data_IF_545317070754
#
_entry.id   IF_545317070754
#
_cell.length_a   1.000
_cell.length_b   1.000
_cell.length_c   1.000
_cell.angle_alpha   90.00
_cell.angle_beta   90.00
_cell.angle_gamma   90.00
#
_symmetry.space_group_name_H-M   'P 1'
#
loop_
_entity.id
_entity.type
_entity.pdbx_description
1 polymer ?
#
# COMPACT_ATOMS: atom_id res chain seq x y z
N UNK A 1 8.41 6.61 13.29
CA UNK A 1 9.35 6.14 12.47
C UNK A 1 10.70 7.00 12.86
N UNK A 2 12.00 6.22 11.93
CA UNK A 2 13.37 6.24 12.07
C UNK A 2 13.87 7.70 11.64
N UNK A 3 13.60 8.62 10.72
CA UNK A 3 13.14 9.82 10.77
C UNK A 3 12.61 10.90 11.30
N UNK A 4 12.03 10.63 12.30
CA UNK A 4 11.50 11.42 13.19
C UNK A 4 12.41 11.81 14.41
N UNK A 5 12.99 12.58 14.31
CA UNK A 5 13.97 13.57 15.62
C UNK A 5 13.49 13.57 16.99
N UNK A 6 12.32 13.33 17.16
CA UNK A 6 11.57 13.65 18.58
C UNK A 6 10.90 12.39 19.12
N UNK A 7 10.75 12.40 20.74
CA UNK A 7 10.06 12.03 21.31
C UNK A 7 8.72 11.33 21.27
N UNK A 8 8.42 10.03 21.24
CA UNK A 8 7.38 10.17 20.79
C UNK A 8 6.01 10.62 22.17
N UNK A 9 4.70 11.02 21.47
CA UNK A 9 3.99 12.05 22.97
C UNK A 9 2.93 11.17 22.55
N UNK A 10 1.79 11.14 23.81
CA UNK A 10 1.03 10.15 24.15
C UNK A 10 -0.24 10.34 22.60
N UNK A 11 -0.23 11.43 22.30
CA UNK A 11 -1.20 11.43 21.09
C UNK A 11 -0.71 11.13 19.68
N UNK A 12 0.89 11.11 19.48
CA UNK A 12 1.03 10.15 18.58
C UNK A 12 0.12 8.12 18.26
N UNK A 13 0.40 7.95 19.63
CA UNK A 13 -0.49 6.87 19.51
C UNK A 13 -2.11 6.95 18.38
N UNK A 14 -2.44 8.27 19.19
CA UNK A 14 -3.86 8.19 18.28
C UNK A 14 -4.01 8.83 17.11
N UNK A 15 -2.93 9.49 16.63
CA UNK A 15 -2.86 10.55 15.23
C UNK A 15 -2.06 9.31 14.33
N UNK A 16 -1.05 8.33 14.89
CA UNK A 16 -0.77 7.30 13.99
C UNK A 16 -1.62 6.02 13.07
N UNK A 17 -2.75 6.14 13.26
CA UNK A 17 -4.04 5.37 12.90
C UNK A 17 -4.64 6.33 12.05
N UNK A 18 -5.23 4.84 11.32
CA UNK A 18 -6.62 5.46 9.89
C UNK A 18 -7.63 5.58 10.66
N UNK A 19 -8.23 6.34 10.54
CA UNK A 19 -10.03 6.84 10.69
C UNK A 19 -10.46 5.91 10.83
N UNK A 20 -10.33 4.21 9.75
CA UNK A 20 -11.05 3.14 9.57
C UNK A 20 -9.96 1.67 9.92
N UNK A 21 -9.31 2.17 11.06
CA UNK A 21 -8.57 1.16 12.34
C UNK A 21 -9.30 0.36 13.14
N UNK A 22 -9.52 -0.79 12.82
CA UNK A 22 -10.10 -1.84 14.11
C UNK A 22 -9.75 -2.59 14.97
N UNK A 23 -8.82 -3.02 14.49
CA UNK A 23 -8.02 -4.03 15.45
C UNK A 23 -6.45 -3.17 15.52
N UNK A 24 -6.21 -3.76 16.59
CA UNK A 24 -5.19 -3.88 17.17
C UNK A 24 -3.76 -4.83 16.58
N UNK A 25 -2.62 -4.32 16.26
CA UNK A 25 -1.56 -5.33 16.22
C UNK A 25 -0.68 -4.77 15.15
N UNK A 26 -1.17 -3.83 14.72
CA UNK A 26 0.05 -3.06 13.52
C UNK A 26 1.52 -2.21 14.27
N UNK A 27 2.43 -2.72 14.23
CA UNK A 27 3.84 -1.59 14.89
C UNK A 27 3.60 -0.42 13.74
N UNK A 28 3.60 -0.24 12.46
CA UNK A 28 3.45 0.38 11.64
C UNK A 28 2.36 0.94 11.10
N UNK A 29 1.94 1.78 11.26
CA UNK A 29 0.45 2.65 10.07
C UNK A 29 0.61 2.23 8.58
N UNK A 30 -0.46 1.57 7.80
CA UNK A 30 -0.23 1.97 6.89
C UNK A 30 -0.77 3.41 6.45
N UNK A 31 0.42 4.40 6.07
CA UNK A 31 0.20 5.91 5.88
C UNK A 31 -0.21 6.19 4.76
N UNK A 32 -0.24 5.76 3.75
CA UNK A 32 -1.07 6.12 2.43
C UNK A 32 -2.76 6.18 3.19
N UNK A 33 -2.95 5.51 4.28
CA UNK A 33 -4.56 5.55 4.42
C UNK A 33 -4.80 7.13 5.74
N UNK A 34 -3.30 7.28 5.77
CA UNK A 34 -3.52 8.58 6.65
C UNK A 34 -4.20 9.79 5.96
N UNK A 35 -4.25 9.56 4.33
CA UNK A 35 -4.63 10.97 3.82
C UNK A 35 -6.17 10.64 4.04
N UNK A 36 -6.65 9.46 4.48
CA UNK A 36 -8.52 9.49 4.18
C UNK A 36 -8.45 10.18 5.84
N UNK A 37 -9.63 10.98 5.56
CA UNK A 37 -10.45 11.29 6.67
C UNK A 37 -12.00 10.81 6.25
N UNK A 38 -12.86 10.81 7.86
CA UNK A 38 -14.29 10.81 7.34
C UNK A 38 -14.99 11.28 5.93
N UNK A 39 -14.84 12.08 5.83
CA UNK A 39 -15.58 13.28 4.74
C UNK A 39 -15.45 12.57 3.39
N UNK A 40 -13.76 12.46 3.40
CA UNK A 40 -13.36 11.70 2.10
C UNK A 40 -13.73 10.35 1.90
N UNK A 41 -14.04 9.51 2.63
CA UNK A 41 -14.59 8.63 2.69
C UNK A 41 -16.34 8.24 2.45
N UNK A 42 -16.72 9.60 3.06
CA UNK A 42 -18.19 9.29 2.60
C UNK A 42 -18.47 10.46 1.00
N UNK A 43 -17.43 10.95 1.06
CA UNK A 43 -17.65 11.66 -0.18
C UNK A 43 -16.95 10.32 -1.64
N UNK A 44 -16.37 9.60 -1.34
CA UNK A 44 -16.01 8.41 -1.83
C UNK A 44 -17.55 7.36 -2.22
N UNK A 45 -17.69 6.84 -1.11
CA UNK A 45 -19.14 6.63 -0.94
C UNK A 45 -20.44 6.74 -1.52
N UNK A 46 -20.53 7.47 -1.40
CA UNK A 46 -21.67 8.71 -1.91
C UNK A 46 -21.59 8.96 -3.73
N UNK A 47 -20.53 8.53 -4.26
CA UNK A 47 -20.19 7.91 -5.65
C UNK A 47 -20.45 6.67 -5.84
N UNK A 48 -20.65 5.86 -4.93
CA UNK A 48 -21.17 4.86 -5.31
C UNK A 48 -19.90 3.75 -5.45
N UNK A 49 -18.80 4.02 -5.44
CA UNK A 49 -17.60 3.81 -4.67
C UNK A 49 -17.36 3.01 -3.80
N UNK A 50 -17.71 1.38 -3.91
CA UNK A 50 -17.52 0.48 -2.54
C UNK A 50 -16.07 0.63 -1.96
N UNK A 51 -16.03 0.43 -0.59
CA UNK A 51 -15.19 0.07 0.33
C UNK A 51 -14.83 -1.21 0.51
N UNK A 52 -13.34 -1.89 1.21
CA UNK A 52 -13.48 -3.19 1.61
C UNK A 52 -12.21 -2.70 2.33
N UNK A 53 -11.89 -3.50 4.03
CA UNK A 53 -11.17 -3.57 4.45
C UNK A 53 -10.27 -4.53 4.78
N UNK A 54 -9.30 -4.70 4.99
CA UNK A 54 -8.35 -6.09 5.08
C UNK A 54 -7.92 -5.51 6.47
N UNK A 55 -6.86 -6.84 6.42
CA UNK A 55 -6.51 -6.39 8.42
C UNK A 55 -4.95 -7.00 8.14
N UNK A 56 -3.72 -5.98 8.47
CA UNK A 56 -2.25 -6.03 8.79
C UNK A 56 -1.87 -5.75 9.63
N UNK A 57 -0.92 -6.92 10.04
CA UNK A 57 0.15 -6.58 11.52
C UNK A 57 1.47 -6.70 10.69
N UNK A 58 1.71 -5.15 10.97
CA UNK A 58 2.82 -4.62 10.04
C UNK A 58 4.20 -4.59 11.11
N UNK A 59 5.09 -5.51 10.79
CA UNK A 59 6.25 -4.92 11.80
C UNK A 59 6.90 -3.97 11.30
N UNK A 60 7.93 -3.69 12.38
CA UNK A 60 8.83 -2.33 12.04
C UNK A 60 9.91 -2.11 11.34
N UNK A 61 10.24 -3.25 10.45
CA UNK A 61 11.34 -3.74 9.42
C UNK A 61 10.25 -3.40 8.14
N UNK A 62 9.08 -2.96 7.85
CA UNK A 62 9.21 -2.31 6.58
C UNK A 62 10.01 -0.96 6.25
N UNK A 63 10.47 -0.17 6.66
CA UNK A 63 11.23 0.52 6.79
C UNK A 63 13.04 0.60 6.47
N UNK A 64 13.22 -1.39 6.45
CA UNK A 64 14.70 -1.52 5.93
C UNK A 64 14.87 -1.22 4.77
N UNK A 65 16.28 -0.64 4.43
CA UNK A 65 16.80 -0.39 2.86
C UNK A 65 17.64 -2.00 2.24
N UNK A 66 17.46 -1.99 0.91
CA UNK A 66 17.50 -3.33 0.01
C UNK A 66 19.19 -3.48 0.41
N UNK A 67 19.76 -4.36 0.95
CA UNK A 67 20.92 -4.65 1.60
C UNK A 67 21.86 -5.35 0.49
N UNK A 68 21.48 -5.35 -0.74
CA UNK A 68 21.78 -6.61 -1.75
C UNK A 68 22.02 -5.70 -2.89
N UNK A 69 23.30 -6.47 -3.48
CA UNK A 69 23.79 -5.52 -4.89
C UNK A 69 22.96 -6.28 -5.82
N UNK A 70 22.09 -7.64 -5.39
CA UNK A 70 21.52 -8.35 -6.55
C UNK A 70 20.21 -8.67 -5.79
N UNK A 71 18.96 -7.55 -6.61
CA UNK A 71 17.35 -7.56 -6.38
C UNK A 71 17.00 -8.77 -6.53
N UNK A 72 17.44 -9.97 -7.27
CA UNK A 72 16.54 -10.58 -7.63
C UNK A 72 16.61 -11.86 -6.52
N UNK A 73 17.41 -11.52 -5.04
CA UNK A 73 17.94 -12.39 -4.25
C UNK A 73 17.42 -11.64 -3.00
N UNK A 74 16.74 -10.64 -3.19
CA UNK A 74 16.30 -9.89 -1.57
C UNK A 74 15.21 -10.75 -1.06
N UNK A 75 15.24 -11.04 0.07
CA UNK A 75 14.56 -11.63 0.99
C UNK A 75 13.47 -10.74 2.24
N UNK A 76 12.03 -10.67 1.28
CA UNK A 76 11.42 -9.53 2.04
C UNK A 76 10.90 -9.78 3.63
N UNK A 77 10.91 -9.14 4.53
CA UNK A 77 9.84 -9.65 5.67
C UNK A 77 9.01 -9.82 5.70
N UNK A 78 8.47 -10.88 5.95
CA UNK A 78 7.16 -11.05 6.49
C UNK A 78 5.75 -10.01 7.30
N UNK A 79 5.01 -10.04 6.37
CA UNK A 79 3.71 -9.55 6.96
C UNK A 79 2.67 -10.06 7.28
N UNK A 80 2.25 -10.44 8.62
CA UNK A 80 0.95 -11.23 8.68
C UNK A 80 -0.44 -10.68 8.48
N UNK A 81 -1.26 -11.32 7.44
CA UNK A 81 -1.93 -10.43 6.72
C UNK A 81 -3.88 -11.45 7.30
N UNK A 82 -4.99 -10.57 6.82
CA UNK A 82 -5.94 -11.40 6.79
C UNK A 82 -7.14 -10.50 5.78
N UNK A 83 -7.11 -11.01 4.68
CA UNK A 83 -8.10 -11.42 3.93
C UNK A 83 -9.70 -11.82 4.12
N UNK A 84 -10.61 -11.28 4.50
CA UNK A 84 -11.80 -12.35 5.02
C UNK A 84 -12.30 -12.31 3.52
N UNK A 85 -13.75 -12.98 4.11
CA UNK A 85 -14.57 -13.74 3.16
C UNK A 85 -15.46 -12.22 2.09
N UNK A 86 -15.29 -11.49 3.07
CA UNK A 86 -16.32 -10.34 2.49
C UNK A 86 -15.76 -9.63 1.76
N UNK A 87 -14.53 -9.25 2.12
CA UNK A 87 -13.44 -8.35 0.94
C UNK A 87 -13.26 -8.88 -0.15
N UNK A 88 -12.94 -10.53 -0.24
CA UNK A 88 -13.01 -11.49 -1.29
C UNK A 88 -14.26 -11.43 -2.17
N UNK A 89 -15.26 -10.89 -1.50
CA UNK A 89 -16.58 -11.06 -2.51
C UNK A 89 -16.76 -9.73 -3.31
N UNK A 90 -16.41 -8.41 -1.96
CA UNK A 90 -16.02 -7.37 -2.88
C UNK A 90 -14.96 -6.77 -3.87
N UNK A 91 -14.44 -7.53 -4.03
CA UNK A 91 -13.51 -7.48 -4.58
C UNK A 91 -13.54 -8.06 -6.04
N UNK A 92 -14.14 -9.57 -5.86
CA UNK A 92 -14.23 -10.20 -7.48
C UNK A 92 -15.64 -9.53 -7.59
N UNK A 93 -16.55 -9.45 -6.99
CA UNK A 93 -17.66 -8.80 -7.98
C UNK A 93 -17.36 -7.09 -8.47
N UNK A 94 -16.42 -6.35 -7.94
CA UNK A 94 -15.72 -5.47 -8.77
C UNK A 94 -15.17 -5.80 -9.89
N UNK A 95 -14.07 -6.74 -9.88
CA UNK A 95 -13.51 -7.24 -11.62
C UNK A 95 -15.03 -7.96 -12.42
N UNK A 96 -15.43 -8.41 -11.83
CA UNK A 96 -16.85 -9.19 -12.43
C UNK A 96 -17.69 -8.71 -13.64
N UNK A 97 -17.55 -7.27 -12.67
CA UNK A 97 -18.46 -6.17 -13.58
C UNK A 97 -17.50 -5.09 -14.22
N UNK A 98 -16.38 -5.45 -14.47
CA UNK A 98 -15.26 -4.46 -15.27
C UNK A 98 -14.87 -3.33 -14.27
N UNK A 99 -15.11 -3.19 -12.91
CA UNK A 99 -14.98 -2.07 -12.16
C UNK A 99 -13.13 -2.24 -12.10
N UNK A 100 -12.86 -1.26 -11.22
CA UNK A 100 -11.32 -1.37 -10.81
C UNK A 100 -11.45 -1.42 -9.19
N UNK A 101 -9.84 -2.54 -9.41
CA UNK A 101 -9.61 -2.38 -7.82
C UNK A 101 -8.46 -1.24 -7.23
N UNK A 102 -9.04 -0.33 -6.02
CA UNK A 102 -7.95 0.51 -6.24
C UNK A 102 -7.62 0.13 -4.70
N UNK A 103 -5.73 -0.16 -4.66
CA UNK A 103 -5.56 -0.30 -3.34
C UNK A 103 -4.87 0.91 -2.83
N UNK A 104 -5.31 1.12 -1.42
CA UNK A 104 -4.58 2.39 -0.04
C UNK A 104 -3.39 1.43 -0.17
N UNK A 105 -2.16 1.98 -0.21
CA UNK A 105 -0.85 1.63 0.11
C UNK A 105 -0.25 0.50 -0.08
N UNK A 106 0.97 0.14 -0.46
CA UNK A 106 1.81 -0.91 -0.53
C UNK A 106 1.62 -1.78 -0.08
N UNK A 107 1.84 -2.00 0.96
CA UNK A 107 1.32 -3.34 2.17
C UNK A 107 -0.09 -4.02 1.74
N UNK A 108 -1.28 -3.21 1.31
CA UNK A 108 -2.73 -4.02 0.59
C UNK A 108 -2.51 -4.32 -0.13
N UNK A 109 -1.59 -3.48 -1.42
CA UNK A 109 -1.20 -4.30 -2.90
C UNK A 109 -0.09 -5.59 -2.61
N UNK A 110 0.47 -5.62 -1.40
CA UNK A 110 1.36 -7.33 -1.76
C UNK A 110 0.36 -8.32 -0.97
N UNK A 111 -0.82 -7.69 0.11
CA UNK A 111 -1.59 -8.55 0.59
C UNK A 111 -2.91 -8.93 -0.62
N UNK A 112 -3.26 -7.88 -1.06
CA UNK A 112 -4.36 -8.77 -2.23
C UNK A 112 -3.63 -9.72 -3.41
N UNK A 113 -2.42 -9.29 -3.85
CA UNK A 113 -1.60 -9.94 -4.88
C UNK A 113 -1.48 -11.50 -4.15
N UNK A 114 -0.84 -11.20 -2.83
CA UNK A 114 -0.39 -12.83 -2.01
C UNK A 114 -1.64 -13.58 -1.90
N UNK A 115 -2.73 -13.08 -1.58
CA UNK A 115 -3.88 -14.09 -1.63
C UNK A 115 -4.70 -13.69 -2.62
N UNK A 116 -4.19 -13.84 -4.27
CA UNK A 116 -4.55 -13.95 -5.28
C UNK A 116 -4.64 -15.31 -5.91
N UNK A 117 -5.39 -16.31 -6.52
CA UNK A 117 -4.84 -17.26 -7.37
C UNK A 117 -5.80 -17.44 -8.68
N UNK A 118 -4.96 -17.30 -10.07
CA UNK A 118 -5.77 -16.84 -11.06
C UNK A 118 -6.87 -16.36 -11.47
N UNK A 119 -6.22 -14.96 -10.89
CA UNK A 119 -7.34 -13.89 -11.34
C UNK A 119 -8.37 -13.43 -10.14
N UNK A 120 -8.70 -14.36 -9.46
CA UNK A 120 -9.42 -14.46 -8.13
C UNK A 120 -8.91 -14.31 -7.22
N UNK A 121 -9.19 -13.40 -6.46
CA UNK A 121 -9.05 -13.48 -4.72
C UNK A 121 -9.78 -13.94 -3.81
N UNK A 122 -9.00 -14.72 -3.04
CA UNK A 122 -9.47 -15.98 -2.40
C UNK A 122 -9.14 -15.86 -0.87
N UNK A 123 -9.89 -16.12 0.36
CA UNK A 123 -9.85 -16.07 1.89
C UNK A 123 -8.67 -16.22 2.19
N UNK A 124 -7.85 -15.07 2.92
CA UNK A 124 -5.97 -15.53 3.31
C UNK A 124 -6.15 -15.31 4.46
N UNK A 125 -5.33 -15.86 5.58
CA UNK A 125 -4.72 -15.53 6.88
C UNK A 125 -3.51 -16.13 6.99
N UNK A 126 -2.47 -15.12 6.89
CA UNK A 126 -1.37 -15.66 7.46
C UNK A 126 -0.11 -14.59 6.95
N UNK A 127 1.61 -15.22 6.28
CA UNK A 127 2.11 -14.25 6.42
C UNK A 127 2.46 -14.35 4.78
N UNK A 128 2.87 -12.67 3.99
CA UNK A 128 3.55 -12.42 2.78
C UNK A 128 4.63 -12.10 3.20
N UNK A 129 5.47 -12.74 2.46
CA UNK A 129 7.09 -12.72 1.85
C UNK A 129 6.82 -12.08 0.39
N UNK A 130 6.02 -11.56 -0.23
CA UNK A 130 5.83 -11.05 -1.95
C UNK A 130 6.78 -10.16 -2.20
N UNK A 131 7.78 -10.55 -2.97
CA UNK A 131 8.71 -9.50 -3.25
C UNK A 131 8.11 -9.11 -4.84
N UNK A 132 7.44 -7.55 -5.14
CA UNK A 132 6.95 -7.00 -5.97
C UNK A 132 8.13 -6.19 -6.33
N UNK A 133 8.54 -6.66 -8.02
CA UNK A 133 9.35 -5.79 -8.60
C UNK A 133 9.34 -5.88 -10.06
N UNK A 134 9.75 -4.65 -10.81
CA UNK A 134 9.37 -4.75 -12.45
C UNK A 134 9.64 -6.00 -13.12
N UNK A 135 7.85 -6.63 -14.11
CA UNK A 135 8.10 -7.43 -14.35
C UNK A 135 6.92 -8.31 -13.55
N UNK A 136 6.73 -7.84 -12.74
CA UNK A 136 5.18 -8.36 -11.54
C UNK A 136 3.98 -8.62 -12.61
N UNK A 137 3.58 -9.60 -12.66
CA UNK A 137 2.20 -9.32 -12.83
C UNK A 137 0.80 -9.47 -12.03
N UNK A 138 0.24 -7.78 -11.72
CA UNK A 138 -0.65 -8.16 -10.99
C UNK A 138 -2.11 -8.20 -11.45
N UNK A 139 -2.54 -9.21 -10.80
CA UNK A 139 -3.41 -9.60 -10.76
C UNK A 139 -5.23 -9.25 -10.25
N UNK A 140 -5.06 -8.44 -9.37
CA UNK A 140 -6.05 -8.21 -8.34
C UNK A 140 -6.37 -6.53 -8.75
N UNK A 141 -5.03 -5.91 -8.54
CA UNK A 141 -5.10 -4.16 -8.45
C UNK A 141 -5.02 -3.87 -9.51
N UNK A 142 -5.58 -2.74 -9.65
CA UNK A 142 -5.63 -1.66 -10.82
C UNK A 142 -5.45 -0.39 -11.36
N UNK A 143 -5.66 -0.19 -9.39
CA UNK A 143 -4.73 1.52 -9.36
C UNK A 143 -4.33 0.99 -7.34
N UNK A 144 -3.50 2.38 -7.48
CA UNK A 144 -2.97 2.22 -5.75
C UNK A 144 -2.96 3.85 -5.39
N UNK A 145 -3.07 4.19 -4.32
CA UNK A 145 -2.46 5.10 -3.72
C UNK A 145 -1.71 5.16 -2.36
N UNK A 146 -0.47 5.84 -2.73
CA UNK A 146 0.83 5.45 -1.63
C UNK A 146 1.44 6.65 -1.92
N UNK A 147 2.44 7.05 -0.46
CA UNK A 147 3.35 7.58 -0.62
C UNK A 147 4.59 8.07 -1.75
N UNK A 148 5.26 8.77 -1.45
CA UNK A 148 6.37 9.10 -2.25
C UNK A 148 7.50 8.26 -1.53
N UNK A 149 8.11 7.42 -1.98
CA UNK A 149 9.10 6.75 -1.29
C UNK A 149 10.48 7.31 -1.95
N UNK A 150 11.19 6.46 -0.44
CA UNK A 150 12.91 6.85 -1.03
C UNK A 150 13.05 6.13 -1.81
N UNK A 151 14.18 6.25 -3.52
CA UNK A 151 15.36 5.82 -4.18
C UNK A 151 16.11 4.47 -3.14
N UNK A 152 16.15 3.66 -4.05
CA UNK A 152 16.36 2.66 -3.94
C UNK A 152 15.76 1.30 -2.87
N UNK A 153 14.55 1.96 -2.43
CA UNK A 153 13.67 0.88 -1.67
C UNK A 153 13.12 0.43 -2.30
N UNK A 154 12.75 -1.51 -1.67
CA UNK A 154 12.01 -2.20 -2.22
C UNK A 154 10.19 -1.74 -2.41
N UNK A 155 9.91 -0.22 -1.67
CA UNK A 155 8.49 -0.09 -1.97
C UNK A 155 8.75 1.14 -2.94
N UNK A 156 9.58 1.64 -3.62
CA UNK A 156 9.93 2.10 -5.26
C UNK A 156 9.78 1.20 -5.98
N UNK A 157 10.68 -0.02 -5.95
CA UNK A 157 10.48 -1.02 -6.78
C UNK A 157 8.85 -1.63 -6.84
N UNK A 158 8.41 -1.84 -6.17
CA UNK A 158 7.03 -2.08 -6.37
C UNK A 158 6.15 -1.62 -6.85
N UNK A 159 6.02 -0.05 -6.53
CA UNK A 159 5.74 0.90 -7.40
C UNK A 159 6.16 1.28 -8.93
N UNK A 160 7.38 0.35 -9.33
CA UNK A 160 7.57 0.95 -10.37
C UNK A 160 7.32 -0.54 -11.50
N UNK A 161 7.17 -1.35 -10.84
CA UNK A 161 6.50 -2.79 -11.33
C UNK A 161 5.00 -2.46 -11.80
N UNK A 162 4.01 -1.07 -11.17
CA UNK A 162 3.33 -0.93 -11.63
C UNK A 162 2.36 0.08 -12.34
N UNK A 163 3.89 0.92 -12.68
CA UNK A 163 3.94 2.11 -13.91
C UNK A 163 4.77 1.79 -14.62
N UNK A 164 4.99 2.78 -15.48
CA UNK A 164 6.12 2.69 -16.70
C UNK A 164 7.20 3.37 -15.47
N UNK A 165 8.22 2.97 -16.07
CA UNK A 165 9.75 3.80 -14.90
C UNK A 165 9.99 5.59 -15.14
N UNK A 166 9.99 5.56 -16.67
CA UNK A 166 9.77 6.75 -17.46
C UNK A 166 8.67 8.04 -16.79
N UNK A 167 7.63 7.29 -16.77
CA UNK A 167 6.24 7.87 -15.97
C UNK A 167 7.07 8.29 -14.70
N UNK A 168 7.06 6.95 -13.59
CA UNK A 168 7.11 7.18 -12.18
C UNK A 168 8.27 8.29 -12.08
N UNK A 169 9.58 8.29 -12.59
CA UNK A 169 10.68 8.95 -12.88
C UNK A 169 10.46 10.43 -12.96
N UNK A 170 9.64 10.88 -14.05
CA UNK A 170 8.98 12.02 -14.44
C UNK A 170 8.15 12.48 -13.13
N UNK A 171 7.38 11.63 -12.74
CA UNK A 171 6.65 12.26 -11.39
C UNK A 171 7.30 12.70 -9.91
N UNK A 172 8.21 11.99 -9.83
CA UNK A 172 9.06 12.40 -8.66
C UNK A 172 10.61 13.48 -8.99
N UNK A 173 10.49 13.89 -10.53
CA UNK A 173 11.41 15.20 -10.37
C UNK A 173 10.18 15.88 -10.80
N UNK A 174 9.24 15.77 -10.76
CA UNK A 174 7.94 17.04 -10.81
C UNK A 174 7.54 17.66 -9.10
N UNK A 175 7.78 16.39 -8.51
CA UNK A 175 7.59 16.15 -7.46
C UNK A 175 8.26 17.28 -6.50
N UNK A 176 9.78 16.61 -6.92
CA UNK A 176 11.05 17.54 -6.50
C UNK A 176 10.79 18.94 -6.38
N UNK A 177 10.88 19.27 -7.81
CA UNK A 177 10.68 20.73 -8.17
C UNK A 177 9.07 21.48 -7.70
N UNK A 178 8.45 21.00 -7.14
CA UNK A 178 7.61 21.70 -6.72
C UNK A 178 7.47 21.36 -5.51
N UNK A 179 8.05 20.91 -4.50
CA UNK A 179 8.34 20.63 -2.96
C UNK A 179 7.80 20.04 -2.14
N UNK A 180 7.25 19.02 -3.24
CA UNK A 180 6.44 17.79 -2.51
C UNK A 180 7.01 17.35 -1.01
N UNK A 181 6.42 16.81 -0.19
CA UNK A 181 6.87 16.34 0.86
C UNK A 181 6.62 14.51 0.99
N UNK A 182 7.91 14.00 1.63
CA UNK A 182 8.34 12.94 1.03
C UNK A 182 7.91 11.73 2.56
N UNK A 183 8.51 10.64 2.42
CA UNK A 183 7.81 9.97 3.58
C UNK A 183 6.42 9.46 3.73
N UNK A 184 6.11 8.98 4.95
CA UNK A 184 4.82 8.42 5.77
C UNK A 184 3.94 9.42 6.10
N UNK A 185 4.53 10.36 6.26
CA UNK A 185 3.88 12.08 6.72
C UNK A 185 3.78 13.39 5.37
N UNK A 186 4.31 12.22 4.42
CA UNK A 186 4.57 13.50 3.27
C UNK A 186 3.41 13.36 2.35
N UNK A 187 3.20 13.63 1.08
CA UNK A 187 2.13 13.52 -0.07
C UNK A 187 2.32 12.47 -0.33
N UNK A 188 1.04 12.31 -1.36
CA UNK A 188 0.31 11.22 -1.89
C UNK A 188 0.38 11.05 -3.47
N UNK A 189 0.60 9.91 -3.98
CA UNK A 189 0.55 9.93 -5.17
C UNK A 189 -0.90 8.84 -5.36
N UNK A 190 -1.67 8.87 -6.61
CA UNK A 190 -2.46 8.14 -7.41
C UNK A 190 -1.75 7.06 -8.50
N UNK A 191 -1.84 6.20 -8.68
CA UNK A 191 -1.13 5.72 -9.87
C UNK A 191 -2.56 4.44 -10.36
N UNK A 192 -2.22 4.43 -11.45
CA UNK A 192 -2.89 3.38 -12.54
C UNK A 192 -1.77 2.16 -12.96
N UNK A 193 -2.37 1.36 -13.26
CA UNK A 193 -1.84 0.21 -14.19
C UNK A 193 -1.77 1.07 -15.72
N UNK A 194 -0.52 1.16 -16.19
CA UNK A 194 0.10 1.65 -17.64
C UNK A 194 0.48 -0.16 -18.51
#
# INVERSE_FOLDING_TARGET
PPYIKRSSEPVDKERYQTVYASHEGAVAAPTAGLHFDEDLLQAISSKGIEQAFLTLHVAAATFQPIRVGNVIGHKMHKETMEVNEQVCERVNDCKARGGRVVAVGTTTVRSLESAASGGILKPFRGDTDIFIYPGFEFQIVDAMVTNFHLPESTLLMLVSAFTDKEMLLGAYYEAINNNYRFFSYGDSMFVYKS
#
